data_IF_280159416057
#
_entry.id   IF_280159416057
#
_cell.length_a   1.000
_cell.length_b   1.000
_cell.length_c   1.000
_cell.angle_alpha   90.00
_cell.angle_beta   90.00
_cell.angle_gamma   90.00
#
_symmetry.space_group_name_H-M   'P 1'
#
loop_
_entity.id
_entity.type
_entity.pdbx_description
1 polymer ?
#
# COMPACT_ATOMS: atom_id res chain seq x y z
N UNK A 1 9.41 2.84 20.76
CA UNK A 1 10.02 2.18 20.04
C UNK A 1 10.07 2.34 18.77
N UNK A 2 10.86 1.67 17.27
CA UNK A 2 10.97 2.00 16.74
C UNK A 2 9.84 1.02 15.76
N UNK A 3 9.35 1.35 14.64
CA UNK A 3 8.35 0.38 13.65
C UNK A 3 8.63 -0.64 13.66
N UNK A 4 7.60 -1.62 12.96
CA UNK A 4 7.84 -3.03 12.59
C UNK A 4 9.17 -2.99 11.36
N UNK A 5 9.62 -4.17 11.52
CA UNK A 5 10.47 -4.12 9.68
C UNK A 5 9.54 -4.71 8.75
N UNK A 6 10.19 -4.22 7.54
CA UNK A 6 8.53 -4.69 6.39
C UNK A 6 9.55 -6.31 6.21
N UNK A 7 8.31 -7.07 6.54
CA UNK A 7 8.56 -9.06 6.56
C UNK A 7 8.16 -9.25 5.43
N UNK A 8 7.77 -10.35 4.90
CA UNK A 8 6.87 -11.25 3.96
C UNK A 8 5.70 -10.90 4.35
N UNK A 9 5.79 -11.23 6.03
CA UNK A 9 4.18 -11.23 6.61
C UNK A 9 3.34 -10.18 6.28
N UNK A 10 4.19 -8.90 6.46
CA UNK A 10 3.62 -8.07 6.19
C UNK A 10 3.22 -7.46 4.99
N UNK A 11 4.00 -7.89 4.11
CA UNK A 11 4.12 -7.91 2.39
C UNK A 11 2.95 -8.52 1.97
N UNK A 12 3.03 -9.93 2.52
CA UNK A 12 1.36 -10.87 2.08
C UNK A 12 -0.04 -9.69 2.75
N UNK A 13 0.03 -9.35 4.05
CA UNK A 13 -0.83 -8.54 4.66
C UNK A 13 -1.69 -7.38 3.47
N UNK A 14 -0.57 -6.63 2.99
CA UNK A 14 -0.54 -5.44 2.36
C UNK A 14 -0.90 -6.29 0.61
N UNK A 15 -0.80 -7.14 0.16
CA UNK A 15 -1.10 -7.28 -1.01
C UNK A 15 -2.32 -8.31 -0.75
N UNK A 16 -2.75 -8.98 -0.28
CA UNK A 16 -4.09 -9.25 0.22
C UNK A 16 -5.51 -8.21 0.33
N UNK A 17 -4.61 -7.16 0.85
CA UNK A 17 -6.06 -5.90 0.84
C UNK A 17 -6.44 -5.32 -0.69
N UNK A 18 -5.46 -5.77 -1.60
CA UNK A 18 -5.32 -5.59 -3.01
C UNK A 18 -5.81 -6.30 -4.07
N UNK A 19 -5.97 -7.77 -3.61
CA UNK A 19 -6.40 -9.02 -4.55
C UNK A 19 -5.51 -9.05 -5.31
N UNK A 20 -6.02 -10.25 -5.79
CA UNK A 20 -5.08 -11.49 -7.26
C UNK A 20 -4.46 -10.48 -8.25
N UNK A 21 -5.72 -9.28 -8.71
CA UNK A 21 -5.71 -8.20 -9.76
C UNK A 21 -4.39 -7.10 -9.62
N UNK A 22 -3.92 -6.98 -8.09
CA UNK A 22 -3.00 -5.73 -7.75
C UNK A 22 -1.80 -6.39 -7.44
N UNK A 23 -0.35 -5.51 -8.22
CA UNK A 23 0.41 -6.16 -7.83
C UNK A 23 0.85 -5.01 -7.61
N UNK A 24 1.60 -5.37 -6.05
CA UNK A 24 2.57 -4.14 -5.58
C UNK A 24 4.19 -3.91 -5.50
N UNK A 25 4.75 -2.53 -5.98
CA UNK A 25 6.13 -2.83 -5.51
C UNK A 25 6.10 -1.56 -5.01
N UNK A 26 6.91 -1.96 -4.05
CA UNK A 26 7.62 -1.02 -2.84
C UNK A 26 8.77 -0.30 -3.80
N UNK A 27 8.93 1.01 -2.57
CA UNK A 27 9.65 2.23 -3.30
C UNK A 27 10.30 2.71 -2.10
N UNK A 28 9.98 2.60 -1.04
CA UNK A 28 10.93 3.33 0.01
C UNK A 28 10.38 2.95 1.41
N UNK A 29 10.70 2.72 2.29
CA UNK A 29 10.24 2.80 3.85
C UNK A 29 11.35 3.63 4.67
N UNK A 30 10.49 4.35 5.71
CA UNK A 30 11.35 5.16 7.00
C UNK A 30 11.35 4.50 8.18
N UNK A 31 12.04 3.61 8.45
CA UNK A 31 11.69 2.94 9.98
C UNK A 31 11.43 4.08 10.98
N UNK A 32 11.80 5.12 11.16
CA UNK A 32 11.70 6.04 12.02
C UNK A 32 10.82 6.55 12.22
N UNK A 33 9.78 6.81 11.21
CA UNK A 33 8.40 7.52 10.98
C UNK A 33 7.77 6.40 10.41
N UNK A 34 7.66 5.25 10.19
CA UNK A 34 6.43 4.33 9.92
C UNK A 34 5.96 4.95 8.42
N UNK A 35 7.11 5.42 7.56
CA UNK A 35 6.05 6.09 6.74
C UNK A 35 6.64 4.83 5.48
N UNK A 36 5.66 4.08 4.47
CA UNK A 36 5.75 3.01 3.28
C UNK A 36 5.33 3.90 2.37
N UNK A 37 5.94 3.68 1.18
CA UNK A 37 5.72 4.48 -0.10
C UNK A 37 5.66 3.14 -1.04
N UNK A 38 4.94 2.94 -1.76
CA UNK A 38 4.60 1.81 -2.94
C UNK A 38 3.99 2.00 -4.06
N UNK A 39 3.92 1.47 -4.85
CA UNK A 39 3.08 1.43 -6.37
C UNK A 39 2.31 0.39 -6.47
N UNK A 40 0.98 0.43 -6.67
CA UNK A 40 0.19 -0.66 -6.96
C UNK A 40 -0.40 -0.59 -8.51
N UNK A 41 0.19 -1.62 -9.13
CA UNK A 41 -0.03 -1.99 -10.38
C UNK A 41 -1.32 -2.67 -10.76
N UNK A 42 -2.19 -2.58 -11.88
CA UNK A 42 -3.34 -3.14 -12.26
C UNK A 42 -3.51 -3.12 -14.10
N UNK A 43 -4.18 -4.42 -14.18
CA UNK A 43 -4.20 -4.45 -15.78
C UNK A 43 -5.91 -3.52 -16.30
N UNK A 44 -6.56 -3.80 -15.02
CA UNK A 44 -7.86 -3.20 -14.41
C UNK A 44 -7.96 -2.33 -14.14
N UNK A 45 -9.25 -1.54 -14.36
CA UNK A 45 -9.33 -0.07 -13.23
C UNK A 45 -9.20 -0.38 -11.97
N UNK A 46 -8.60 0.59 -11.24
CA UNK A 46 -8.62 0.09 -9.60
C UNK A 46 -9.74 1.13 -9.26
N UNK A 47 -10.56 0.39 -8.39
CA UNK A 47 -11.40 1.19 -7.56
C UNK A 47 -10.65 1.89 -6.44
N UNK A 48 -10.53 3.23 -6.41
CA UNK A 48 -9.50 4.17 -5.79
C UNK A 48 -10.42 3.84 -3.99
N UNK A 49 -11.20 4.52 -4.09
CA UNK A 49 -11.86 4.35 -2.35
C UNK A 49 -12.32 3.19 -2.14
N UNK A 50 -12.41 2.28 -2.70
CA UNK A 50 -12.52 0.70 -2.19
C UNK A 50 -10.76 0.18 -1.92
N UNK A 51 -10.24 0.64 -2.51
CA UNK A 51 -8.87 0.08 -2.47
C UNK A 51 -8.08 0.47 -1.26
N UNK A 52 -8.30 1.69 -1.08
CA UNK A 52 -7.99 2.68 0.03
C UNK A 52 -8.83 2.17 1.38
N UNK A 53 -9.89 1.64 1.10
CA UNK A 53 -11.07 1.56 2.23
C UNK A 53 -10.06 -0.18 3.03
N UNK A 54 -9.85 -0.81 1.71
CA UNK A 54 -8.92 -2.41 1.87
C UNK A 54 -8.02 -1.81 3.02
N UNK A 55 -6.87 -1.31 2.39
CA UNK A 55 -5.52 -0.93 3.06
C UNK A 55 -6.13 -0.35 4.49
N UNK A 56 -6.81 0.51 4.57
CA UNK A 56 -6.96 1.35 6.00
C UNK A 56 -7.88 -0.19 6.80
N UNK A 57 -8.33 -1.12 6.67
CA UNK A 57 -9.03 -2.34 6.60
C UNK A 57 -8.14 -3.37 7.25
N UNK A 58 -6.68 -3.28 6.96
CA UNK A 58 -6.00 -4.80 7.02
C UNK A 58 -5.14 -5.04 8.23
N UNK A 59 -5.40 -3.53 8.79
CA UNK A 59 -4.56 -3.72 10.18
C UNK A 59 -2.89 -3.34 10.28
N UNK A 60 -2.63 -2.61 9.38
CA UNK A 60 -1.13 -2.67 9.11
C UNK A 60 -0.62 -1.17 9.42
N UNK A 61 -1.40 -0.28 8.82
CA UNK A 61 -1.95 0.70 8.25
C UNK A 61 -2.55 1.71 9.79
N UNK A 62 -1.81 2.87 9.96
CA UNK A 62 -2.67 4.03 10.79
C UNK A 62 -3.36 5.45 10.07
N UNK A 63 -2.51 5.10 8.95
CA UNK A 63 -2.70 6.46 7.79
C UNK A 63 -2.79 5.91 6.07
N UNK A 64 -3.86 6.20 5.55
CA UNK A 64 -3.39 5.43 4.32
C UNK A 64 -3.89 7.06 3.54
N UNK A 65 -2.96 7.09 2.26
CA UNK A 65 -3.52 8.07 1.29
C UNK A 65 -2.46 7.70 -0.28
N UNK A 66 -3.02 8.49 -1.35
CA UNK A 66 -2.45 8.28 -2.15
C UNK A 66 -1.94 9.44 -3.07
N UNK A 67 -0.82 9.14 -3.73
CA UNK A 67 -0.09 10.86 -4.25
C UNK A 67 -0.23 10.95 -5.73
N UNK A 68 -0.77 9.99 -6.54
CA UNK A 68 -0.82 10.22 -7.81
C UNK A 68 -1.53 8.64 -8.18
N UNK A 69 -2.14 8.92 -9.45
CA UNK A 69 -3.10 7.93 -10.12
C UNK A 69 -2.49 7.93 -11.70
N UNK A 70 -2.12 7.14 -12.72
CA UNK A 70 -1.88 7.23 -13.72
C UNK A 70 -2.89 5.69 -14.95
N UNK A 71 -3.98 6.30 -15.79
CA UNK A 71 -4.03 5.28 -16.59
C UNK A 71 -3.39 5.61 -18.06
N UNK A 72 -2.90 4.49 -18.55
CA UNK A 72 -2.11 4.31 -19.74
C UNK A 72 -2.30 2.81 -20.67
N UNK A 73 -1.85 2.72 -21.74
CA UNK A 73 -2.49 1.84 -21.95
C UNK A 73 -1.89 0.30 -21.95
N UNK A 74 -1.37 0.46 -20.93
CA UNK A 74 -0.41 -1.15 -20.16
C UNK A 74 -1.14 -1.36 -18.96
N UNK A 75 -2.56 -0.51 -18.71
CA UNK A 75 -2.94 -0.50 -17.49
C UNK A 75 -3.35 0.88 -16.44
N UNK A 76 -3.24 0.43 -15.31
CA UNK A 76 -3.62 1.58 -13.87
C UNK A 76 -2.64 1.38 -13.31
N UNK A 77 -1.93 2.44 -12.21
CA UNK A 77 -0.95 2.55 -11.17
C UNK A 77 -1.20 3.67 -10.50
N UNK A 78 -1.40 3.36 -9.07
CA UNK A 78 -1.71 4.32 -7.83
C UNK A 78 -0.17 4.30 -7.03
N UNK A 79 0.32 5.72 -6.62
CA UNK A 79 1.49 5.50 -5.70
C UNK A 79 0.91 5.94 -4.17
N UNK A 80 0.86 4.95 -3.03
CA UNK A 80 0.48 4.90 -2.12
C UNK A 80 1.34 5.32 -1.29
N UNK A 81 1.39 6.31 -0.05
CA UNK A 81 2.44 6.77 0.74
C UNK A 81 0.96 5.87 2.44
N UNK A 82 1.79 5.32 2.89
CA UNK A 82 0.99 4.85 4.09
C UNK A 82 1.99 4.94 5.40
N UNK A 83 1.55 5.28 6.71
CA UNK A 83 2.54 5.14 8.02
C UNK A 83 1.74 4.06 8.82
N UNK A 84 2.62 3.14 8.97
CA UNK A 84 2.49 1.72 9.84
C UNK A 84 1.77 2.44 10.98
N UNK A 85 0.75 1.15 11.32
CA UNK A 85 0.13 1.20 12.38
C UNK A 85 1.77 1.56 14.03
N UNK A 86 1.68 2.20 15.11
CA UNK A 86 2.75 2.40 15.99
C UNK A 86 2.87 0.77 16.53
N UNK A 87 4.09 0.53 17.24
CA UNK A 87 4.36 -0.76 17.85
C UNK A 87 3.23 -0.38 19.04
N UNK A 88 2.97 -1.30 19.88
CA UNK A 88 2.39 -1.60 21.13
C UNK A 88 3.52 -2.07 21.99
#
# INVERSE_FOLDING_TARGET
GSYPDVTSSLLHRIEAAGGASITIQFTDYNAATGELLFNANSSQVIDIPTYIRSLQSCGVFSTVSYTGYNAGDDGYSIDLRCVLAAPQ
#
